data_IF_883873333439
#
_entry.id   IF_883873333439
#
_cell.length_a   1.000
_cell.length_b   1.000
_cell.length_c   1.000
_cell.angle_alpha   90.00
_cell.angle_beta   90.00
_cell.angle_gamma   90.00
#
_symmetry.space_group_name_H-M   'P 1'
#
loop_
_entity.id
_entity.type
_entity.pdbx_description
1 polymer ?
#
# COMPACT_ATOMS: atom_id res chain seq x y z
N UNK A 1 -4.48 -47.72 -31.72
CA UNK A 1 -4.95 -46.11 -31.65
C UNK A 1 -5.48 -45.82 -29.90
N UNK A 2 -4.42 -45.75 -29.02
CA UNK A 2 -4.43 -46.01 -27.97
C UNK A 2 -3.57 -45.60 -26.73
N UNK A 3 -3.31 -43.78 -27.51
CA UNK A 3 -2.18 -43.09 -26.71
C UNK A 3 -3.06 -41.62 -26.29
N UNK A 4 -4.05 -40.95 -26.31
CA UNK A 4 -4.47 -39.98 -26.37
C UNK A 4 -4.91 -39.35 -24.79
N UNK A 5 -5.22 -40.65 -23.81
CA UNK A 5 -5.41 -40.27 -22.44
C UNK A 5 -4.46 -39.51 -21.65
N UNK A 6 -3.16 -40.06 -21.97
CA UNK A 6 -2.33 -40.19 -20.77
C UNK A 6 -1.20 -38.62 -20.51
N UNK A 7 -1.86 -37.66 -21.64
CA UNK A 7 -1.58 -36.63 -21.81
C UNK A 7 -2.13 -35.51 -20.95
N UNK A 8 -3.41 -35.65 -20.54
CA UNK A 8 -4.61 -34.57 -20.20
C UNK A 8 -4.29 -34.44 -18.56
N UNK A 9 -3.54 -35.14 -17.69
CA UNK A 9 -3.06 -35.29 -16.81
C UNK A 9 -1.85 -34.34 -16.10
N UNK A 10 -1.51 -33.42 -16.71
CA UNK A 10 -0.60 -32.49 -16.56
C UNK A 10 -0.64 -31.17 -16.45
N UNK A 11 -1.69 -30.40 -16.88
CA UNK A 11 -2.60 -29.32 -16.69
C UNK A 11 -2.95 -28.27 -15.73
N UNK A 12 -3.06 -28.66 -14.90
CA UNK A 12 -3.59 -27.76 -13.63
C UNK A 12 -2.56 -27.43 -12.69
N UNK A 13 -1.33 -26.27 -13.47
CA UNK A 13 -0.48 -25.67 -12.44
C UNK A 13 -1.44 -24.59 -12.42
N UNK A 14 -2.37 -24.20 -11.08
CA UNK A 14 -2.84 -22.94 -10.79
C UNK A 14 -1.93 -22.09 -10.64
N UNK A 15 -0.74 -21.41 -11.50
CA UNK A 15 -0.50 -20.40 -10.95
C UNK A 15 -1.28 -19.30 -11.03
N UNK A 16 -2.01 -19.14 -9.28
CA UNK A 16 -2.74 -17.88 -9.26
C UNK A 16 -1.72 -16.55 -9.55
N UNK A 17 -2.04 -16.37 -10.51
CA UNK A 17 -1.59 -14.52 -10.45
C UNK A 17 -1.40 -13.59 -9.71
N UNK A 18 -0.72 -13.38 -8.40
CA UNK A 18 -1.15 -12.16 -7.55
C UNK A 18 -0.76 -11.11 -8.48
N UNK A 19 -1.38 -10.22 -8.75
CA UNK A 19 -0.87 -8.89 -9.20
C UNK A 19 -0.18 -7.84 -8.29
N UNK A 20 0.74 -7.38 -7.78
CA UNK A 20 1.18 -6.09 -6.62
C UNK A 20 0.08 -5.25 -7.20
N UNK A 21 -0.53 -4.30 -6.00
CA UNK A 21 -1.32 -3.33 -6.42
C UNK A 21 -0.71 -1.79 -6.93
N UNK A 22 -1.29 -1.29 -7.32
CA UNK A 22 -0.87 -0.21 -7.72
C UNK A 22 -1.03 0.99 -7.13
N UNK A 23 -0.35 2.09 -7.02
CA UNK A 23 -0.54 3.61 -5.81
C UNK A 23 -0.66 4.44 -7.22
N UNK A 24 -1.89 5.12 -6.95
CA UNK A 24 -2.29 6.49 -7.62
C UNK A 24 -1.81 7.70 -6.75
N UNK A 25 -1.39 9.13 -7.03
CA UNK A 25 -1.32 9.95 -6.56
C UNK A 25 -1.66 11.04 -7.89
N UNK A 26 -2.35 12.70 -6.90
CA UNK A 26 -2.52 13.56 -8.04
C UNK A 26 -1.45 13.71 -8.11
N UNK A 27 -1.26 14.69 -9.55
CA UNK A 27 0.42 15.04 -10.19
C UNK A 27 0.97 15.84 -9.09
N UNK A 28 -0.53 17.30 -8.64
CA UNK A 28 0.39 18.43 -8.14
C UNK A 28 -1.04 18.51 -7.18
N UNK A 29 -0.25 19.38 -5.79
CA UNK A 29 -1.20 19.96 -4.99
C UNK A 29 -0.45 21.42 -4.63
N UNK A 30 -1.40 22.29 -4.67
CA UNK A 30 -0.88 23.48 -4.14
C UNK A 30 -2.12 24.28 -2.86
N UNK A 31 -0.70 25.16 -1.94
CA UNK A 31 -1.46 25.05 -0.68
C UNK A 31 -0.60 26.49 0.01
N UNK A 32 -1.51 27.39 0.12
CA UNK A 32 -0.37 28.44 1.08
C UNK A 32 0.36 27.97 2.22
N UNK A 33 1.27 29.37 2.21
CA UNK A 33 1.66 28.57 4.27
C UNK A 33 0.77 29.06 5.54
N UNK A 34 1.45 27.99 5.86
CA UNK A 34 0.32 28.28 7.58
C UNK A 34 -1.13 27.41 7.12
N UNK A 35 -1.68 26.85 6.35
CA UNK A 35 -2.42 25.82 6.05
C UNK A 35 -2.35 24.53 5.98
N UNK A 36 -3.55 23.68 5.69
CA UNK A 36 -2.95 22.40 6.44
C UNK A 36 -3.55 21.68 4.53
N UNK A 37 -2.42 20.69 4.58
CA UNK A 37 -2.66 20.13 3.36
C UNK A 37 -3.07 18.64 3.35
N UNK A 38 -3.94 17.63 2.56
CA UNK A 38 -4.09 16.47 2.70
C UNK A 38 -3.36 15.87 1.74
N UNK A 39 -2.05 15.00 1.28
CA UNK A 39 -1.86 14.28 -0.28
C UNK A 39 -2.46 13.14 0.16
N UNK A 40 -2.95 12.69 -0.96
CA UNK A 40 -3.43 11.08 -1.04
C UNK A 40 -2.91 10.30 -2.05
N UNK A 41 -2.85 8.91 -1.89
CA UNK A 41 -2.48 7.93 -2.15
C UNK A 41 -3.36 6.50 -2.28
N UNK A 42 -3.83 6.49 -3.70
CA UNK A 42 -4.96 5.66 -3.84
C UNK A 42 -4.63 3.96 -4.26
N UNK A 43 -4.82 3.53 -3.47
CA UNK A 43 -4.69 1.89 -4.18
C UNK A 43 -5.49 1.38 -4.72
N UNK A 44 -4.91 0.69 -5.95
CA UNK A 44 -5.94 0.27 -7.05
C UNK A 44 -6.94 -0.68 -6.24
N UNK A 45 -8.05 -1.28 -7.24
CA UNK A 45 -9.35 -1.76 -6.40
C UNK A 45 -9.10 -3.49 -6.72
N UNK A 46 -9.74 -4.21 -6.08
CA UNK A 46 -9.12 -5.57 -5.72
C UNK A 46 -8.14 -6.00 -4.54
N UNK A 47 -7.16 -4.96 -4.06
CA UNK A 47 -6.80 -4.95 -2.66
C UNK A 47 -7.64 -3.61 -1.69
N UNK A 48 -7.79 -4.44 -0.47
CA UNK A 48 -7.63 -3.42 0.69
C UNK A 48 -6.03 -2.36 1.38
N UNK A 49 -6.41 -1.25 1.16
CA UNK A 49 -5.48 -0.72 1.97
C UNK A 49 -5.23 -0.53 3.50
N UNK A 50 -6.27 -1.53 3.93
CA UNK A 50 -6.29 -1.96 5.21
C UNK A 50 -5.05 -2.75 5.92
N UNK A 51 -4.57 -3.57 4.87
CA UNK A 51 -3.36 -4.50 5.11
C UNK A 51 -3.02 -4.58 4.82
N UNK A 52 -2.04 -2.62 4.42
CA UNK A 52 -0.81 -2.38 4.06
C UNK A 52 -0.42 -1.50 5.14
N UNK A 53 0.88 -1.33 5.24
CA UNK A 53 1.72 -0.28 5.75
C UNK A 53 1.78 0.61 4.65
N UNK A 54 1.47 1.75 4.76
CA UNK A 54 1.98 3.12 4.15
C UNK A 54 2.74 3.55 4.73
N UNK A 55 4.02 3.94 3.68
CA UNK A 55 5.37 4.72 3.97
C UNK A 55 4.93 6.09 2.75
N UNK A 56 5.71 7.20 3.72
CA UNK A 56 5.58 8.20 2.99
C UNK A 56 7.06 9.05 3.19
N UNK A 57 7.37 9.63 1.73
CA UNK A 57 8.83 10.27 1.66
C UNK A 57 8.47 11.46 1.12
N UNK A 58 9.48 12.44 1.52
CA UNK A 58 9.91 13.83 1.02
C UNK A 58 11.22 14.23 0.11
N UNK A 59 10.85 14.70 -1.38
CA UNK A 59 11.69 14.57 -1.91
C UNK A 59 11.78 16.06 -2.76
N UNK A 60 13.35 16.60 -2.22
CA UNK A 60 13.55 17.56 -2.24
C UNK A 60 14.47 18.01 -3.92
N UNK A 61 14.22 18.87 -4.91
CA UNK A 61 15.29 19.10 -5.93
C UNK A 61 16.83 18.76 -5.62
N UNK A 62 16.91 17.75 -6.47
CA UNK A 62 18.67 17.64 -6.05
C UNK A 62 18.75 16.55 -5.25
N UNK A 63 18.27 16.11 -4.04
CA UNK A 63 18.35 15.26 -3.01
C UNK A 63 17.50 13.89 -2.92
N UNK A 64 18.19 12.87 -2.28
CA UNK A 64 17.16 11.65 -2.42
C UNK A 64 15.90 11.81 -1.57
N UNK A 65 14.98 10.84 -2.12
CA UNK A 65 13.90 10.25 -0.79
C UNK A 65 14.37 10.01 0.53
N UNK A 66 13.66 11.66 1.37
CA UNK A 66 13.67 11.14 2.39
C UNK A 66 12.52 10.28 3.21
N UNK A 67 12.72 9.39 4.04
CA UNK A 67 11.71 8.95 4.71
C UNK A 67 10.82 9.65 5.54
N UNK A 68 9.62 10.01 5.71
CA UNK A 68 9.10 10.97 6.48
C UNK A 68 8.06 9.72 7.85
N UNK A 69 7.68 8.81 7.23
CA UNK A 69 6.69 8.27 8.35
C UNK A 69 5.41 7.10 8.04
N UNK A 70 5.47 5.92 8.81
CA UNK A 70 4.57 5.14 7.87
C UNK A 70 3.33 5.06 8.94
N UNK A 71 1.86 4.79 8.27
CA UNK A 71 0.51 4.46 8.68
C UNK A 71 0.43 3.14 8.62
N UNK A 72 -0.07 2.29 9.94
CA UNK A 72 -0.77 1.19 9.24
C UNK A 72 -1.91 1.43 10.40
N UNK A 73 -2.48 1.51 11.48
CA UNK A 73 -3.73 1.70 12.31
C UNK A 73 -2.74 2.92 13.78
N UNK A 74 -3.99 3.47 14.14
CA UNK A 74 -3.52 4.41 15.12
C UNK A 74 -2.70 3.94 16.49
N UNK A 75 -2.98 2.51 16.31
CA UNK A 75 -1.95 1.79 17.03
C UNK A 75 -0.88 1.52 16.70
N UNK A 76 -0.91 1.37 15.30
CA UNK A 76 0.70 0.94 14.82
C UNK A 76 1.10 2.03 13.44
N UNK A 77 1.48 3.06 14.09
CA UNK A 77 2.16 3.84 13.46
C UNK A 77 4.01 4.70 13.67
N UNK A 78 4.52 4.98 13.19
CA UNK A 78 5.66 5.94 13.31
C UNK A 78 6.11 6.75 12.20
N UNK A 79 6.93 7.96 13.50
CA UNK A 79 7.43 8.92 12.51
C UNK A 79 9.01 8.54 12.65
N UNK A 80 9.43 9.01 11.60
CA UNK A 80 10.62 9.59 10.86
C UNK A 80 11.90 10.42 11.81
N UNK A 81 13.16 10.07 11.95
CA UNK A 81 14.05 10.87 12.98
C UNK A 81 14.25 12.40 12.52
N UNK A 82 13.64 13.40 13.41
CA UNK A 82 13.43 14.70 12.87
C UNK A 82 12.98 15.20 11.83
N UNK A 83 11.92 14.31 11.59
CA UNK A 83 10.52 14.87 11.02
C UNK A 83 9.67 15.01 11.87
N UNK A 84 9.05 16.77 11.48
CA UNK A 84 8.31 17.19 12.75
C UNK A 84 6.59 16.64 12.87
N UNK A 85 6.31 16.99 14.18
CA UNK A 85 4.90 16.31 14.43
C UNK A 85 3.76 16.98 13.79
N UNK A 86 3.69 17.97 12.53
CA UNK A 86 3.42 18.83 11.51
C UNK A 86 2.54 17.49 10.42
N UNK A 87 3.45 16.57 10.64
CA UNK A 87 3.33 15.70 9.54
C UNK A 87 2.28 14.37 10.26
N UNK A 88 1.47 13.63 9.60
CA UNK A 88 1.01 12.89 9.94
C UNK A 88 0.09 11.56 8.92
N UNK A 89 -0.30 10.52 9.06
CA UNK A 89 -0.63 9.53 8.53
C UNK A 89 -1.83 9.03 8.68
N UNK A 90 -2.71 8.95 8.21
CA UNK A 90 -4.22 8.10 8.04
C UNK A 90 -4.62 7.81 6.88
N UNK A 91 -5.85 6.45 6.85
CA UNK A 91 -5.99 5.88 5.72
C UNK A 91 -7.97 5.74 5.78
N UNK A 92 -8.52 6.39 5.22
CA UNK A 92 -9.84 6.04 4.25
C UNK A 92 -9.90 4.66 3.57
N UNK A 93 -10.21 3.65 4.72
CA UNK A 93 -10.40 2.49 3.72
C UNK A 93 -11.99 1.81 3.28
N UNK A 94 -12.89 3.27 3.09
CA UNK A 94 -13.79 2.82 2.26
C UNK A 94 -13.13 3.09 0.96
N UNK A 95 -12.21 4.40 0.61
CA UNK A 95 -12.45 4.55 -0.51
C UNK A 95 -10.55 3.85 -0.83
N UNK A 96 -10.54 3.25 -0.16
CA UNK A 96 -8.95 2.99 -0.71
C UNK A 96 -8.25 3.78 -0.58
N UNK A 97 -7.72 4.48 0.14
CA UNK A 97 -7.24 6.21 0.04
C UNK A 97 -5.65 6.06 1.22
N UNK A 98 -4.40 6.40 1.53
CA UNK A 98 -4.07 6.70 2.55
C UNK A 98 -3.81 8.66 2.46
N UNK A 99 -3.36 8.69 3.52
CA UNK A 99 -3.39 10.25 3.38
C UNK A 99 -1.85 10.54 4.05
N UNK A 100 -1.06 11.51 3.53
CA UNK A 100 -0.40 12.26 4.78
C UNK A 100 -0.76 13.52 4.24
N UNK A 101 -1.36 14.35 5.80
CA UNK A 101 -1.82 15.28 6.33
C UNK A 101 -0.19 16.20 7.03
N UNK A 102 0.01 17.48 6.24
CA UNK A 102 0.85 18.17 7.10
C UNK A 102 -0.04 20.09 7.62
N UNK A 103 -0.18 19.88 8.76
CA UNK A 103 -0.51 20.95 9.14
C UNK A 103 0.75 22.15 9.29
N UNK A 104 -0.11 23.49 8.71
CA UNK A 104 1.03 24.65 9.26
C UNK A 104 1.79 24.51 8.35
N UNK A 105 1.78 24.33 6.89
CA UNK A 105 2.95 23.84 5.97
C UNK A 105 3.64 25.26 5.90
N UNK A 106 4.79 24.82 5.65
CA UNK A 106 6.20 25.61 5.57
C UNK A 106 6.70 26.06 4.06
N UNK A 107 7.00 26.67 3.44
CA UNK A 107 7.73 27.24 2.18
C UNK A 107 9.09 25.75 2.04
N UNK A 108 9.26 25.28 3.56
CA UNK A 108 10.13 24.41 3.45
C UNK A 108 9.39 23.10 3.04
N UNK A 109 8.30 22.99 2.92
CA UNK A 109 7.64 21.88 2.46
C UNK A 109 7.81 21.57 1.24
N UNK A 110 7.80 22.36 0.50
CA UNK A 110 7.47 22.69 -0.93
C UNK A 110 8.82 21.31 -1.25
N UNK A 111 8.21 20.29 -2.34
CA UNK A 111 8.87 19.27 -2.51
C UNK A 111 7.86 18.02 -3.39
N UNK A 112 8.69 17.24 -3.95
CA UNK A 112 7.89 15.30 -4.55
C UNK A 112 7.25 15.45 -3.33
N UNK A 113 6.43 14.30 -2.99
CA UNK A 113 5.86 13.42 -2.10
C UNK A 113 5.70 12.20 -2.79
N UNK A 114 6.06 10.54 -1.63
CA UNK A 114 5.71 9.82 -2.82
C UNK A 114 5.21 8.95 -1.64
N UNK A 115 4.35 7.73 -1.59
CA UNK A 115 4.00 7.21 -0.88
C UNK A 115 4.25 5.29 -1.31
N UNK A 116 4.40 4.38 -0.58
CA UNK A 116 4.59 2.89 -0.82
C UNK A 116 3.72 2.32 0.15
N UNK A 117 3.34 1.20 -0.21
CA UNK A 117 2.45 0.12 0.45
C UNK A 117 3.15 -1.12 0.60
N UNK A 118 3.50 -1.46 1.87
CA UNK A 118 3.51 -2.67 2.10
C UNK A 118 2.97 -4.10 2.90
N UNK A 119 2.74 -5.19 2.24
CA UNK A 119 1.62 -5.74 3.09
C UNK A 119 1.54 -6.20 4.26
N UNK A 120 1.11 -5.77 5.42
CA UNK A 120 1.25 -6.25 6.96
C UNK A 120 0.73 -7.89 6.87
N UNK A 121 1.74 -8.35 7.78
CA UNK A 121 2.52 -10.18 7.29
C UNK A 121 1.06 -10.50 7.76
N UNK A 122 0.50 -11.57 6.90
CA UNK A 122 -0.61 -12.14 7.17
C UNK A 122 -0.04 -13.43 6.33
N UNK A 123 0.66 -14.79 6.99
CA UNK A 123 1.20 -15.97 6.30
C UNK A 123 0.19 -15.90 5.38
N UNK A 124 0.06 -16.62 3.61
CA UNK A 124 -0.60 -17.05 2.99
C UNK A 124 -1.48 -18.32 3.60
N UNK A 125 -2.47 -18.24 3.54
CA UNK A 125 -3.30 -19.24 4.40
C UNK A 125 -3.67 -19.64 2.93
N UNK A 126 -3.09 -20.77 2.85
CA UNK A 126 -3.42 -22.04 1.66
C UNK A 126 -4.71 -22.95 2.33
N UNK A 127 -5.47 -22.26 1.83
CA UNK A 127 -6.77 -23.22 2.40
C UNK A 127 -6.84 -24.65 1.85
N UNK A 128 -6.31 -25.49 3.01
CA UNK A 128 -6.19 -26.71 3.25
C UNK A 128 -7.75 -27.14 2.71
N UNK A 129 -8.22 -27.41 1.36
CA UNK A 129 -9.57 -28.43 0.70
C UNK A 129 -9.32 -29.81 1.55
N UNK A 130 -9.73 -29.41 2.54
CA UNK A 130 -10.43 -31.31 3.21
C UNK A 130 -11.14 -32.04 2.46
N UNK A 131 -10.69 -32.76 1.66
CA UNK A 131 -11.79 -33.60 1.34
C UNK A 131 -11.66 -34.75 2.08
N UNK A 132 -12.84 -34.53 3.06
CA UNK A 132 -13.43 -36.12 3.80
C UNK A 132 -13.76 -36.79 2.80
N UNK A 133 -12.85 -38.14 2.71
CA UNK A 133 -13.07 -39.28 2.05
C UNK A 133 -14.46 -39.93 2.87
N UNK A 134 -15.59 -40.04 2.69
CA UNK A 134 -16.80 -41.26 3.19
C UNK A 134 -16.84 -42.34 2.44
N UNK A 135 -16.10 -43.32 2.83
CA UNK A 135 -16.51 -44.73 2.79
C UNK A 135 -17.78 -45.01 2.43
N UNK A 136 -18.11 -45.96 1.60
CA UNK A 136 -19.44 -46.53 1.26
C UNK A 136 -19.73 -47.27 0.04
#
# INVERSE_FOLDING_TARGET
MLWAPLIVLLGTWCTGSSSQPVLTQPLSVSVSPGNTVKLSCTMSSGTSISDYYVHWYQQKPGNSPRYLLYYYTDSSKGQGSGVPARFSGSKDTSNNVAYLTISGVLAEDEADYYCSAWKGGSAPHCDTVRSESETK
#
